data_IF_333939770323
#
_entry.id   IF_333939770323
#
_cell.length_a   1.000
_cell.length_b   1.000
_cell.length_c   1.000
_cell.angle_alpha   90.00
_cell.angle_beta   90.00
_cell.angle_gamma   90.00
#
_symmetry.space_group_name_H-M   'P 1'
#
loop_
_entity.id
_entity.type
_entity.pdbx_description
1 polymer ?
#
# COMPACT_ATOMS: atom_id res chain seq x y z
N UNK A 1 10.87 7.07 30.43
CA UNK A 1 10.15 7.19 29.02
C UNK A 1 10.98 8.36 27.97
N UNK A 2 12.35 7.70 27.24
CA UNK A 2 12.48 8.34 26.25
C UNK A 2 11.84 8.51 24.79
N UNK A 3 11.86 10.06 24.59
CA UNK A 3 11.69 10.54 23.32
C UNK A 3 12.94 10.21 22.69
N UNK A 4 12.70 9.09 21.61
CA UNK A 4 13.59 8.70 20.78
C UNK A 4 13.67 10.31 19.84
N UNK A 5 14.78 11.21 19.42
CA UNK A 5 14.80 12.06 18.86
C UNK A 5 14.87 11.52 17.78
N UNK A 6 14.03 12.21 16.34
CA UNK A 6 13.71 11.71 14.96
C UNK A 6 15.32 11.93 14.51
N UNK A 7 15.93 10.31 14.32
CA UNK A 7 16.74 10.02 12.81
C UNK A 7 17.03 11.11 11.93
N UNK A 8 17.90 11.80 11.85
CA UNK A 8 18.01 12.59 10.47
C UNK A 8 17.73 12.10 9.00
N UNK A 9 17.36 10.89 9.44
CA UNK A 9 16.92 10.15 8.10
C UNK A 9 15.44 9.79 8.11
N UNK A 10 14.67 10.29 8.94
CA UNK A 10 13.25 9.87 8.79
C UNK A 10 12.51 10.32 8.03
N UNK A 11 11.29 10.22 7.07
CA UNK A 11 10.51 10.98 6.80
C UNK A 11 9.39 11.24 7.40
N UNK A 12 8.75 12.08 7.78
CA UNK A 12 7.87 12.95 8.46
C UNK A 12 6.82 13.34 7.31
N UNK A 13 5.36 12.74 7.53
CA UNK A 13 4.18 13.08 6.35
C UNK A 13 2.69 13.22 7.28
N UNK A 14 2.57 14.37 6.78
CA UNK A 14 0.99 15.03 7.34
C UNK A 14 0.28 14.50 6.15
N UNK A 15 -0.99 14.94 7.04
CA UNK A 15 -2.35 14.37 5.84
C UNK A 15 -2.20 15.10 4.50
N UNK A 16 -1.79 16.26 4.48
CA UNK A 16 -1.42 16.93 3.38
C UNK A 16 -0.99 16.67 2.53
N UNK A 17 0.17 16.10 3.00
CA UNK A 17 1.11 15.75 2.04
C UNK A 17 1.11 14.66 1.98
N UNK A 18 0.36 13.50 2.32
CA UNK A 18 0.05 11.99 1.96
C UNK A 18 -1.18 12.11 0.86
N UNK A 19 -2.16 12.79 1.01
CA UNK A 19 -3.11 13.42 0.13
C UNK A 19 -2.65 13.65 -1.04
N UNK A 20 -1.60 14.89 -0.92
CA UNK A 20 -0.97 15.39 -2.35
C UNK A 20 -0.30 14.27 -2.88
N UNK A 21 0.74 13.52 -2.06
CA UNK A 21 0.98 12.28 -2.84
C UNK A 21 0.16 11.27 -3.49
N UNK A 22 -1.03 10.84 -2.84
CA UNK A 22 -2.18 10.07 -3.97
C UNK A 22 -2.55 11.09 -5.21
N UNK A 23 -2.38 12.23 -5.18
CA UNK A 23 -3.05 12.85 -6.53
C UNK A 23 -1.98 13.29 -7.59
N UNK A 24 -0.95 13.27 -6.89
CA UNK A 24 0.49 13.30 -7.46
C UNK A 24 0.24 11.54 -8.66
N UNK A 25 0.43 10.86 -7.90
CA UNK A 25 0.40 9.23 -8.63
C UNK A 25 -1.00 9.15 -9.70
N UNK A 26 -2.37 9.60 -8.67
CA UNK A 26 -3.12 9.22 -9.84
C UNK A 26 -2.61 10.03 -11.13
N UNK A 27 -1.72 11.63 -11.23
CA UNK A 27 -1.70 12.36 -12.33
C UNK A 27 -0.48 11.32 -12.97
N UNK A 28 -0.06 10.47 -12.30
CA UNK A 28 1.25 10.08 -13.04
C UNK A 28 0.62 8.38 -14.24
N UNK A 29 -0.34 7.95 -13.53
CA UNK A 29 -1.04 6.78 -13.65
C UNK A 29 -2.01 7.17 -14.85
N UNK A 30 -2.68 8.12 -14.96
CA UNK A 30 -3.26 8.82 -16.05
C UNK A 30 -2.37 9.31 -17.03
N UNK A 31 -1.24 9.45 -16.88
CA UNK A 31 -0.31 10.37 -18.16
C UNK A 31 0.50 9.69 -18.88
N UNK A 32 0.46 8.10 -17.93
CA UNK A 32 1.40 6.90 -19.02
C UNK A 32 0.45 6.58 -20.23
N UNK A 33 -0.84 6.79 -19.88
CA UNK A 33 -2.16 6.46 -21.53
C UNK A 33 -2.32 4.85 -20.74
N UNK A 34 -1.80 4.41 -19.83
CA UNK A 34 -1.83 2.82 -19.81
C UNK A 34 -3.68 2.92 -18.91
N UNK A 35 -4.39 2.15 -19.29
CA UNK A 35 -6.17 1.87 -18.73
C UNK A 35 -6.16 1.04 -18.18
N UNK A 36 -6.81 0.83 -16.93
CA UNK A 36 -7.05 -0.37 -16.65
C UNK A 36 -8.47 -0.53 -16.25
N UNK A 37 -9.02 -1.55 -15.90
CA UNK A 37 -10.73 -2.20 -15.73
C UNK A 37 -10.81 -2.00 -14.17
N UNK A 38 -9.93 -2.49 -13.19
CA UNK A 38 -10.52 -2.19 -11.95
C UNK A 38 -9.25 -1.91 -11.33
N UNK A 39 -9.52 -1.50 -10.03
CA UNK A 39 -8.50 -1.72 -8.65
C UNK A 39 -8.32 -2.29 -7.67
N UNK A 40 -6.92 -2.93 -7.55
CA UNK A 40 -6.83 -3.82 -6.19
C UNK A 40 -6.16 -2.70 -5.13
N UNK A 41 -6.82 -2.44 -4.05
CA UNK A 41 -6.09 -2.18 -3.09
C UNK A 41 -5.27 -3.31 -1.94
N UNK A 42 -4.33 -3.59 -1.41
CA UNK A 42 -3.43 -4.15 -0.23
C UNK A 42 -3.75 -3.60 0.81
N UNK A 43 -4.68 -4.47 1.51
CA UNK A 43 -5.31 -3.99 3.16
C UNK A 43 -3.89 -4.40 3.71
N UNK A 44 -3.62 -3.15 4.85
CA UNK A 44 -4.12 -1.89 4.79
C UNK A 44 -3.62 -0.62 4.41
N UNK A 45 -2.16 -0.76 4.59
CA UNK A 45 -1.38 0.38 3.51
C UNK A 45 -2.24 1.09 2.45
N UNK A 46 -2.73 -0.12 1.37
CA UNK A 46 -3.06 0.55 0.02
C UNK A 46 -4.84 1.06 0.09
N UNK A 47 -5.47 0.76 1.38
CA UNK A 47 -7.15 1.20 1.62
C UNK A 47 -7.38 2.74 1.11
N UNK A 48 -6.20 3.80 1.82
CA UNK A 48 -6.67 5.08 1.40
C UNK A 48 -6.20 5.55 0.31
N UNK A 49 -5.23 5.15 -0.29
CA UNK A 49 -4.94 5.20 -1.86
C UNK A 49 -5.99 4.53 -2.79
N UNK A 50 -6.19 3.33 -2.51
CA UNK A 50 -7.03 2.19 -3.18
C UNK A 50 -8.55 3.20 -3.29
N UNK A 51 -9.29 3.84 -2.07
CA UNK A 51 -10.63 4.70 -2.21
C UNK A 51 -10.52 5.70 -2.57
N UNK A 52 -9.39 6.73 -3.04
CA UNK A 52 -9.11 8.14 -3.87
C UNK A 52 -9.12 7.68 -5.13
N UNK A 53 -8.10 6.82 -5.76
CA UNK A 53 -8.14 5.65 -7.04
C UNK A 53 -9.37 6.06 -7.75
N UNK A 54 -10.14 5.05 -6.86
CA UNK A 54 -11.44 4.43 -7.29
C UNK A 54 -12.53 5.22 -7.40
N UNK A 55 -12.40 6.63 -6.49
CA UNK A 55 -13.47 7.63 -6.78
C UNK A 55 -12.89 8.43 -7.90
N UNK A 56 -11.36 8.80 -8.16
CA UNK A 56 -11.77 9.85 -9.25
C UNK A 56 -11.56 9.11 -10.91
N UNK A 57 -10.86 8.10 -10.85
CA UNK A 57 -11.47 7.08 -11.77
C UNK A 57 -11.90 6.49 -12.17
N UNK A 58 -13.24 6.07 -11.35
CA UNK A 58 -14.78 5.48 -11.49
C UNK A 58 -14.49 4.54 -11.74
N UNK A 59 -13.59 3.34 -11.47
CA UNK A 59 -13.33 2.38 -11.67
C UNK A 59 -13.75 1.22 -10.45
N UNK A 60 -13.82 0.01 -10.33
CA UNK A 60 -14.37 -0.76 -9.19
C UNK A 60 -13.14 -0.76 -8.44
N UNK A 61 -13.82 -1.08 -7.52
CA UNK A 61 -12.53 -1.04 -6.63
C UNK A 61 -12.58 -2.89 -5.84
N UNK A 62 -11.66 -3.53 -5.54
CA UNK A 62 -11.16 -5.12 -5.03
C UNK A 62 -10.61 -4.56 -3.23
N UNK A 63 -10.25 -5.23 -2.57
CA UNK A 63 -9.58 -5.24 -1.84
C UNK A 63 -8.86 -7.05 -1.57
N UNK A 64 -7.32 -6.67 -1.22
CA UNK A 64 -7.01 -7.90 -0.52
C UNK A 64 -6.48 -7.67 0.43
N UNK A 65 -6.82 -8.81 1.83
CA UNK A 65 -6.03 -8.25 2.93
C UNK A 65 -4.67 -9.30 2.94
N UNK A 66 -3.70 -8.53 3.23
CA UNK A 66 -2.39 -8.90 3.90
C UNK A 66 -1.90 -8.56 5.27
N UNK A 67 -1.33 -9.44 5.68
CA UNK A 67 0.13 -9.13 6.68
C UNK A 67 0.99 -9.91 7.05
N UNK A 68 2.33 -8.97 7.52
CA UNK A 68 3.72 -9.44 7.76
C UNK A 68 3.13 -10.13 9.03
N UNK A 69 3.86 -11.37 9.28
CA UNK A 69 3.88 -11.83 10.74
C UNK A 69 4.99 -11.47 11.25
N UNK A 70 5.76 -9.97 11.89
CA UNK A 70 6.33 -9.92 12.69
C UNK A 70 6.22 -10.67 14.01
N UNK A 71 7.61 -12.13 14.25
CA UNK A 71 6.83 -12.25 15.32
C UNK A 71 8.04 -11.73 16.37
N UNK A 72 7.17 -11.75 17.44
CA UNK A 72 8.07 -10.96 18.68
C UNK A 72 8.92 -11.93 19.08
N UNK A 73 10.63 -11.73 18.86
CA UNK A 73 11.55 -12.71 19.14
C UNK A 73 12.48 -12.86 18.09
N UNK A 74 13.40 -12.71 17.13
CA UNK A 74 14.25 -12.88 16.94
C UNK A 74 14.97 -13.87 16.18
N UNK A 75 14.12 -15.06 15.64
CA UNK A 75 14.98 -16.07 14.90
C UNK A 75 13.65 -16.76 13.72
N UNK A 76 13.09 -16.10 13.46
CA UNK A 76 13.23 -16.79 11.90
C UNK A 76 12.55 -15.89 10.57
N UNK A 77 12.38 -16.14 9.87
CA UNK A 77 11.32 -14.63 8.66
C UNK A 77 10.13 -14.79 8.71
N UNK A 78 9.49 -13.86 8.80
CA UNK A 78 8.23 -13.30 9.15
C UNK A 78 7.28 -14.12 7.72
N UNK A 79 6.82 -15.11 7.92
CA UNK A 79 5.71 -15.29 6.40
C UNK A 79 4.94 -14.08 6.00
N UNK A 80 4.54 -13.99 4.83
CA UNK A 80 3.15 -13.40 4.96
C UNK A 80 2.17 -13.87 4.59
N UNK A 81 1.29 -13.70 5.26
CA UNK A 81 0.00 -14.19 4.99
C UNK A 81 -0.62 -13.44 4.06
N UNK A 82 -1.44 -14.08 2.89
CA UNK A 82 -2.23 -13.62 1.94
C UNK A 82 -3.90 -14.05 2.04
N UNK A 83 -4.63 -13.44 2.19
CA UNK A 83 -5.93 -13.83 1.99
C UNK A 83 -6.27 -14.56 1.09
N UNK A 84 -6.68 -15.84 1.07
CA UNK A 84 -7.19 -16.29 -0.43
C UNK A 84 -7.88 -15.56 -1.34
N UNK A 85 -8.50 -15.19 -1.00
CA UNK A 85 -9.92 -14.69 -2.30
C UNK A 85 -9.72 -12.87 -1.80
N UNK A 86 -9.84 -12.08 -2.96
CA UNK A 86 -10.19 -10.52 -3.12
C UNK A 86 -11.98 -10.27 -2.36
N UNK A 87 -11.61 -9.57 -1.89
CA UNK A 87 -12.98 -9.10 -1.67
C UNK A 87 -13.85 -7.64 -2.61
N UNK A 88 -14.61 -7.62 -3.06
CA UNK A 88 -15.15 -6.67 -4.33
C UNK A 88 -16.93 -6.72 -4.10
N UNK A 89 -17.37 -5.49 -4.86
CA UNK A 89 -18.81 -5.79 -4.26
C UNK A 89 -19.64 -6.41 -5.91
N UNK A 90 -19.11 -6.20 -6.64
CA UNK A 90 -19.77 -7.47 -7.93
C UNK A 90 -18.62 -8.11 -8.84
N UNK A 91 -18.76 -8.98 -9.43
CA UNK A 91 -17.66 -9.63 -10.25
C UNK A 91 -16.60 -10.44 -9.45
N UNK A 92 -15.85 -10.59 -10.37
CA UNK A 92 -14.45 -11.29 -9.90
C UNK A 92 -13.33 -10.35 -10.34
N UNK A 93 -11.75 -10.37 -9.97
CA UNK A 93 -10.70 -9.62 -10.52
C UNK A 93 -10.74 -10.26 -12.23
N UNK A 94 -10.92 -9.59 -13.19
CA UNK A 94 -10.50 -9.45 -14.52
C UNK A 94 -9.93 -8.57 -15.44
N UNK A 95 -9.13 -8.85 -16.79
CA UNK A 95 -8.79 -7.80 -17.30
C UNK A 95 -7.62 -7.38 -16.94
N UNK A 96 -7.27 -5.68 -17.04
CA UNK A 96 -5.69 -5.16 -16.54
C UNK A 96 -6.53 -4.81 -15.01
N UNK A 97 -5.77 -5.03 -14.25
CA UNK A 97 -5.54 -4.56 -13.01
C UNK A 97 -4.63 -3.81 -12.06
N UNK A 98 -4.83 -2.67 -11.34
CA UNK A 98 -4.13 -1.63 -11.06
C UNK A 98 -4.07 -2.27 -9.68
N UNK A 99 -2.72 -2.78 -9.22
CA UNK A 99 -2.45 -3.01 -7.39
C UNK A 99 -2.32 -1.54 -7.28
N UNK A 100 -2.94 -0.75 -5.76
CA UNK A 100 -2.07 0.24 -5.48
C UNK A 100 -2.07 -0.24 -3.22
N UNK A 101 -0.78 0.23 -3.50
CA UNK A 101 -0.48 0.21 -1.98
C UNK A 101 0.15 1.89 -1.56
N UNK A 102 0.88 1.90 -0.03
CA UNK A 102 1.21 3.10 0.27
C UNK A 102 2.70 3.16 0.01
N UNK A 103 3.54 1.55 -0.39
CA UNK A 103 4.92 1.62 -0.41
C UNK A 103 5.19 0.13 -0.87
N UNK A 104 6.55 0.42 -1.68
CA UNK A 104 7.44 -0.99 -1.80
C UNK A 104 8.68 -0.79 -1.04
N UNK A 105 8.97 -1.69 -0.01
CA UNK A 105 9.70 -1.72 0.97
C UNK A 105 10.85 -3.35 0.06
N UNK A 106 11.02 -4.19 0.93
CA UNK A 106 11.89 -5.33 -0.32
C UNK A 106 11.17 -5.82 -1.28
N UNK A 107 10.07 -5.71 -1.63
CA UNK A 107 9.23 -6.16 -3.22
C UNK A 107 8.83 -7.81 -2.73
N UNK A 108 9.12 -8.56 -1.43
CA UNK A 108 8.75 -9.61 -1.65
C UNK A 108 7.69 -10.08 -1.43
N UNK A 109 6.52 -8.92 -1.39
CA UNK A 109 4.92 -8.90 -0.45
C UNK A 109 4.38 -8.83 -2.19
N UNK A 110 4.59 -8.18 -2.99
CA UNK A 110 4.54 -7.72 -4.28
C UNK A 110 4.83 -9.00 -5.35
N UNK A 111 5.71 -9.67 -5.19
CA UNK A 111 5.76 -10.78 -6.08
C UNK A 111 4.61 -12.18 -5.85
N UNK A 112 4.86 -12.62 -4.04
CA UNK A 112 3.95 -13.33 -3.73
C UNK A 112 2.60 -12.88 -4.23
N UNK A 113 2.13 -11.67 -3.95
CA UNK A 113 1.04 -11.12 -4.90
C UNK A 113 0.26 -11.30 -5.80
N UNK A 114 1.41 -10.90 -6.44
CA UNK A 114 1.13 -10.89 -8.05
C UNK A 114 0.85 -12.70 -8.63
N UNK A 115 1.79 -13.69 -7.90
CA UNK A 115 1.91 -14.98 -8.30
C UNK A 115 0.62 -15.25 -7.56
N UNK A 116 0.05 -15.24 -6.47
CA UNK A 116 -1.22 -15.73 -5.98
C UNK A 116 -2.08 -14.80 -6.82
N UNK A 117 -2.55 -13.81 -7.53
CA UNK A 117 -3.21 -13.43 -7.84
C UNK A 117 -3.70 -14.14 -9.66
N UNK A 118 -2.54 -14.35 -10.04
CA UNK A 118 -2.46 -15.00 -11.66
C UNK A 118 -2.76 -16.48 -11.35
N UNK A 119 -2.80 -17.16 -10.29
CA UNK A 119 -3.33 -18.42 -10.41
C UNK A 119 -4.58 -18.57 -9.57
N UNK A 120 -4.82 -17.50 -9.12
CA UNK A 120 -7.02 -17.81 -8.33
C UNK A 120 -7.17 -17.05 -9.75
N UNK A 121 -6.76 -15.98 -10.13
CA UNK A 121 -8.06 -15.59 -11.27
C UNK A 121 -7.31 -15.25 -12.45
N UNK A 122 -7.65 -16.49 -13.56
CA UNK A 122 -6.80 -16.65 -14.76
C UNK A 122 -7.76 -15.58 -15.88
N UNK A 123 -8.78 -14.61 -15.42
CA UNK A 123 -9.16 -13.77 -16.24
C UNK A 123 -7.96 -12.30 -16.15
N UNK A 124 -7.41 -12.01 -15.61
CA UNK A 124 -6.31 -11.06 -15.42
C UNK A 124 -5.57 -11.18 -16.45
N UNK A 125 -5.61 -10.39 -17.22
CA UNK A 125 -4.61 -10.02 -18.71
C UNK A 125 -3.57 -9.31 -18.51
N UNK A 126 -3.20 -8.62 -17.64
CA UNK A 126 -2.08 -7.58 -16.91
C UNK A 126 -2.17 -7.63 -15.81
N UNK A 127 -0.77 -7.00 -15.01
CA UNK A 127 -1.07 -6.16 -13.70
C UNK A 127 -0.31 -5.22 -13.91
N UNK A 128 -0.56 -4.22 -13.06
CA UNK A 128 0.59 -3.04 -12.74
C UNK A 128 0.40 -2.55 -11.63
N UNK A 129 1.26 -2.20 -11.12
CA UNK A 129 1.68 -1.21 -9.20
C UNK A 129 1.84 0.14 -9.39
N UNK A 130 1.37 0.44 -8.65
CA UNK A 130 1.05 1.45 -8.26
C UNK A 130 1.53 2.59 -7.24
N UNK A 131 2.16 3.08 -6.02
CA UNK A 131 2.49 3.15 -4.81
C UNK A 131 3.08 4.66 -4.21
N UNK A 132 3.55 5.31 -3.25
CA UNK A 132 3.34 7.12 -3.24
C UNK A 132 4.92 6.41 -3.03
N UNK A 133 5.44 4.94 -2.06
CA UNK A 133 7.07 5.71 -1.86
C UNK A 133 7.32 4.16 -2.05
N UNK A 134 8.72 3.67 -2.74
CA UNK A 134 9.57 3.19 -3.74
C UNK A 134 10.72 2.62 -3.10
N UNK A 135 11.39 2.28 -2.17
CA UNK A 135 12.94 1.79 -1.83
C UNK A 135 13.58 1.22 -2.71
N UNK A 136 15.15 2.29 -3.05
CA UNK A 136 15.86 1.16 -4.20
C UNK A 136 16.50 -0.11 -3.58
N UNK A 137 15.79 -0.48 -2.22
CA UNK A 137 16.91 -2.13 -2.39
C UNK A 137 15.74 -2.93 -2.36
N UNK A 138 14.54 -2.58 -2.71
CA UNK A 138 13.58 -3.31 -3.03
C UNK A 138 13.97 -4.26 -4.03
N UNK A 139 13.30 -5.91 -4.41
CA UNK A 139 13.62 -6.36 -5.45
C UNK A 139 13.00 -6.29 -7.09
N UNK A 140 11.41 -5.40 -6.01
CA UNK A 140 10.71 -5.43 -7.28
C UNK A 140 10.70 -3.74 -7.93
N UNK A 141 10.60 -2.95 -8.28
CA UNK A 141 10.42 -2.22 -8.80
C UNK A 141 8.84 -1.75 -9.64
N UNK A 142 7.98 -1.23 -8.41
CA UNK A 142 7.00 -0.60 -9.14
C UNK A 142 6.77 0.28 -10.23
N UNK A 143 5.24 -0.01 -11.33
CA UNK A 143 5.35 0.54 -12.40
C UNK A 143 5.48 1.94 -12.26
N UNK A 144 4.40 2.54 -10.99
CA UNK A 144 4.37 3.75 -10.67
C UNK A 144 4.62 4.00 -9.34
N UNK A 145 5.27 5.25 -9.18
CA UNK A 145 5.58 5.60 -7.72
C UNK A 145 5.80 7.22 -7.74
N UNK A 146 5.53 7.58 -6.67
CA UNK A 146 5.78 9.16 -6.40
C UNK A 146 7.33 9.80 -6.13
N UNK A 147 7.52 9.31 -5.10
CA UNK A 147 8.96 9.11 -4.39
C UNK A 147 9.67 7.95 -4.19
N UNK A 148 10.99 7.98 -4.79
CA UNK A 148 12.21 7.07 -4.52
C UNK A 148 13.27 7.55 -3.63
N UNK A 149 13.07 6.56 -2.63
CA UNK A 149 13.65 6.76 -1.49
C UNK A 149 15.06 5.70 -1.74
N UNK A 150 16.31 6.82 -1.93
CA UNK A 150 17.67 5.45 -1.91
C UNK A 150 18.43 5.26 -1.00
N UNK A 151 17.87 5.84 0.20
CA UNK A 151 18.13 4.89 2.00
C UNK A 151 17.00 4.56 2.04
N UNK A 152 17.35 4.14 3.21
CA UNK A 152 16.03 3.16 3.88
C UNK A 152 15.05 3.86 5.71
N UNK A 153 14.71 4.97 4.95
CA UNK A 153 14.33 5.51 5.76
C UNK A 153 13.09 4.86 6.47
N UNK A 154 12.62 5.12 7.62
CA UNK A 154 11.34 4.88 8.18
C UNK A 154 10.17 6.43 8.02
N UNK A 155 9.38 5.75 7.85
CA UNK A 155 8.07 6.45 6.98
C UNK A 155 7.17 6.89 7.72
N UNK A 156 6.98 8.13 8.35
CA UNK A 156 6.28 7.94 9.59
C UNK A 156 5.12 8.71 8.94
N UNK A 157 3.89 7.77 8.90
CA UNK A 157 2.80 8.04 8.21
C UNK A 157 1.45 8.68 8.81
N UNK A 158 0.75 9.76 8.48
CA UNK A 158 -0.21 10.59 9.27
C UNK A 158 -1.31 9.27 10.35
N UNK A 159 -1.44 8.01 9.89
CA UNK A 159 -2.28 6.82 10.44
C UNK A 159 -1.95 6.14 11.66
N UNK A 160 -0.06 6.44 11.51
CA UNK A 160 0.96 5.55 12.35
C UNK A 160 0.17 5.96 13.87
N UNK A 161 -0.24 7.17 14.14
CA UNK A 161 -0.33 8.05 15.84
C UNK A 161 -1.32 7.26 16.45
N UNK A 162 -1.69 6.28 15.09
CA UNK A 162 -3.01 5.16 16.11
C UNK A 162 -2.96 3.92 16.29
N UNK A 163 -1.67 3.80 15.84
CA UNK A 163 -1.19 2.39 16.02
C UNK A 163 -0.53 1.93 17.99
N UNK A 164 -0.12 2.88 17.94
CA UNK A 164 -0.17 2.91 19.66
C UNK A 164 -1.13 3.59 21.04
N UNK A 165 -2.18 4.03 20.28
CA UNK A 165 -3.18 4.56 20.87
C UNK A 165 -4.48 3.93 21.04
N UNK A 166 -4.66 3.15 22.87
CA UNK A 166 -6.17 2.86 22.83
C UNK A 166 -7.46 3.79 23.24
N UNK A 167 -8.39 2.82 23.31
CA UNK A 167 -9.69 3.67 23.48
C UNK A 167 -9.67 4.85 24.35
N UNK A 168 -9.30 4.34 25.67
CA UNK A 168 -9.22 5.36 26.71
C UNK A 168 -8.07 6.52 26.48
N UNK A 169 -7.30 6.64 25.76
CA UNK A 169 -6.28 7.76 25.21
C UNK A 169 -7.26 8.70 24.43
N UNK A 170 -8.38 8.06 23.59
CA UNK A 170 -9.26 8.62 23.02
C UNK A 170 -10.21 9.21 23.64
N UNK A 171 -10.89 8.89 24.54
CA UNK A 171 -11.45 9.10 25.56
C UNK A 171 -10.99 10.69 26.37
N UNK A 172 -10.65 10.09 26.82
CA UNK A 172 -9.19 11.13 27.70
C UNK A 172 -9.43 12.67 26.63
N UNK A 173 -9.25 12.75 25.32
CA UNK A 173 -9.39 13.66 24.33
C UNK A 173 -10.49 14.24 24.70
N UNK A 174 -11.15 13.63 24.54
CA UNK A 174 -13.00 14.25 23.68
C UNK A 174 -13.99 14.26 25.23
N UNK A 175 -13.32 14.23 26.08
CA UNK A 175 -14.09 14.43 27.61
C UNK A 175 -14.24 15.98 28.17
#
# INVERSE_FOLDING_TARGET
>A
MGTAEPSSTDLWVDWDQYHSLIEQLIVRVHRSGWEFDQILCLARGGMRVGDIFSRVFGRPLATLATSSYREDAGTKQGGLAIAPFVTMATGTLTGRILIVDDMVDSGQTFDLIRAHLLRTYPSITELRSAVLWYKVHSTVKPDYFVQKLDQNPWIHQPFEAYDGMDVEDLAKKWS
#
